data_IF_148576267553
#
_entry.id   IF_148576267553
#
_cell.length_a   1.000
_cell.length_b   1.000
_cell.length_c   1.000
_cell.angle_alpha   90.00
_cell.angle_beta   90.00
_cell.angle_gamma   90.00
#
_symmetry.space_group_name_H-M   'P 1'
#
loop_
_entity.id
_entity.type
_entity.pdbx_description
1 polymer ?
#
# COMPACT_ATOMS: atom_id res chain seq x y z
N UNK A 1 -26.95 -68.65 30.96
CA UNK A 1 -26.31 -67.96 31.71
C UNK A 1 -26.31 -66.26 30.90
N UNK A 2 -27.21 -65.47 31.44
CA UNK A 2 -27.36 -64.34 31.38
C UNK A 2 -28.44 -63.67 29.90
N UNK A 3 -29.86 -64.01 30.19
CA UNK A 3 -30.87 -63.50 29.20
C UNK A 3 -30.90 -61.82 30.13
N UNK A 4 -31.01 -60.99 29.47
CA UNK A 4 -31.27 -59.44 30.09
C UNK A 4 -32.02 -58.53 28.71
N UNK A 5 -33.16 -58.57 28.71
CA UNK A 5 -33.73 -57.87 28.12
C UNK A 5 -34.28 -56.52 28.74
N UNK A 6 -34.78 -55.45 28.25
CA UNK A 6 -35.65 -54.30 28.78
C UNK A 6 -35.15 -53.28 29.02
N UNK A 7 -36.00 -51.83 28.96
CA UNK A 7 -36.71 -51.90 27.88
C UNK A 7 -36.99 -50.15 28.14
N UNK A 8 -37.02 -49.32 27.11
CA UNK A 8 -37.82 -47.46 27.74
C UNK A 8 -37.06 -46.63 28.67
N UNK A 9 -36.78 -45.37 28.46
CA UNK A 9 -38.49 -44.27 27.65
C UNK A 9 -37.11 -43.02 26.87
N UNK A 10 -38.03 -42.90 26.14
CA UNK A 10 -37.41 -41.36 25.28
C UNK A 10 -38.73 -39.92 26.22
N UNK A 11 -37.96 -39.19 26.57
CA UNK A 11 -38.78 -38.07 26.80
C UNK A 11 -38.30 -36.67 26.40
N UNK A 12 -39.00 -36.08 25.12
CA UNK A 12 -38.93 -34.76 24.31
C UNK A 12 -39.77 -34.17 25.30
N UNK A 13 -39.29 -33.28 25.47
CA UNK A 13 -40.12 -31.86 26.75
C UNK A 13 -40.31 -30.87 25.39
N UNK A 14 -41.29 -30.32 24.59
CA UNK A 14 -41.44 -28.98 23.94
C UNK A 14 -42.35 -28.49 24.80
N UNK A 15 -42.13 -27.39 25.29
CA UNK A 15 -43.04 -26.46 25.93
C UNK A 15 -43.44 -25.31 24.74
N UNK A 16 -44.26 -25.45 24.58
CA UNK A 16 -45.31 -24.47 23.73
C UNK A 16 -46.08 -23.51 24.43
N UNK A 17 -45.64 -22.75 24.81
CA UNK A 17 -46.73 -21.47 25.82
C UNK A 17 -47.46 -20.62 24.80
N UNK A 18 -48.34 -20.91 24.20
CA UNK A 18 -49.49 -19.69 23.43
C UNK A 18 -50.58 -19.12 24.82
N UNK A 19 -50.69 -17.90 24.75
CA UNK A 19 -51.52 -17.32 25.65
C UNK A 19 -51.75 -15.83 25.25
N UNK A 20 -53.11 -15.65 24.05
CA UNK A 20 -52.59 -14.68 23.18
C UNK A 20 -53.61 -13.39 24.16
N UNK A 21 -53.65 -11.98 24.04
CA UNK A 21 -53.91 -10.71 23.84
C UNK A 21 -53.80 -9.77 24.99
N UNK A 22 -52.99 -8.99 24.94
CA UNK A 22 -54.02 -7.55 25.08
C UNK A 22 -53.53 -6.30 24.35
N UNK A 23 -54.67 -5.77 23.72
CA UNK A 23 -54.82 -5.03 22.50
C UNK A 23 -54.57 -3.56 23.24
N UNK A 24 -53.62 -2.80 22.89
CA UNK A 24 -53.59 -1.34 22.74
C UNK A 24 -53.09 -0.84 21.61
N UNK A 25 -54.04 -0.38 20.88
CA UNK A 25 -53.38 0.89 20.01
C UNK A 25 -52.37 1.51 20.29
N UNK A 26 -50.93 1.32 19.43
CA UNK A 26 -50.40 2.67 18.98
C UNK A 26 -49.67 2.58 17.55
N UNK A 27 -50.51 3.87 16.81
CA UNK A 27 -49.71 3.61 15.28
C UNK A 27 -48.42 3.81 15.54
N UNK A 28 -47.31 2.32 14.87
CA UNK A 28 -46.57 2.72 14.51
C UNK A 28 -45.89 2.46 13.45
N UNK A 29 -45.62 2.98 12.57
CA UNK A 29 -44.87 3.21 11.03
C UNK A 29 -44.46 2.12 10.71
N UNK A 30 -44.76 1.54 9.99
CA UNK A 30 -43.77 0.56 8.97
C UNK A 30 -42.58 0.49 8.95
N UNK A 31 -41.20 -0.19 9.69
CA UNK A 31 -40.18 -0.01 9.87
C UNK A 31 -39.74 -0.44 8.50
N UNK A 32 -39.31 0.13 8.10
CA UNK A 32 -38.17 -0.62 6.57
C UNK A 32 -37.50 -1.74 7.34
N UNK A 33 -37.76 -2.68 6.44
CA UNK A 33 -36.69 -4.25 6.45
C UNK A 33 -35.35 -3.61 5.94
N UNK A 34 -34.48 -3.18 6.90
CA UNK A 34 -32.67 -2.71 6.47
C UNK A 34 -32.76 -3.97 5.99
N UNK A 35 -32.14 -3.75 4.89
CA UNK A 35 -31.03 -4.44 4.01
C UNK A 35 -29.86 -4.23 4.98
N UNK A 36 -29.14 -5.23 5.66
CA UNK A 36 -28.05 -5.75 5.69
C UNK A 36 -27.26 -5.68 4.81
N UNK A 37 -27.07 -4.53 4.44
CA UNK A 37 -25.74 -3.78 3.78
C UNK A 37 -24.48 -4.63 4.58
N UNK A 38 -23.97 -5.27 4.30
CA UNK A 38 -22.44 -5.38 5.61
C UNK A 38 -21.62 -3.90 5.37
N UNK A 39 -21.56 -3.06 5.92
CA UNK A 39 -20.37 -2.16 5.94
C UNK A 39 -19.21 -2.63 6.49
N UNK A 40 -18.46 -3.31 5.62
CA UNK A 40 -16.96 -3.85 5.69
C UNK A 40 -16.48 -2.83 4.87
N UNK A 41 -16.39 -1.56 4.39
CA UNK A 41 -15.92 -0.59 3.34
C UNK A 41 -15.01 0.68 4.80
N UNK A 42 -15.33 0.32 5.93
CA UNK A 42 -14.78 1.61 6.79
C UNK A 42 -14.02 0.89 8.05
N UNK A 43 -13.85 -0.30 8.23
CA UNK A 43 -13.14 -0.36 9.55
C UNK A 43 -11.46 0.48 8.87
N UNK A 44 -11.33 0.96 9.96
CA UNK A 44 -9.95 1.76 10.35
C UNK A 44 -9.40 1.21 10.95
N UNK A 45 -8.05 0.53 10.63
CA UNK A 45 -7.40 -0.29 10.82
C UNK A 45 -6.29 0.21 11.26
N UNK A 46 -5.29 -0.25 12.67
CA UNK A 46 -4.50 0.53 13.48
C UNK A 46 -2.66 0.21 12.92
N UNK A 47 -2.80 -0.18 11.64
CA UNK A 47 -1.59 0.72 10.81
C UNK A 47 -1.74 2.11 10.17
N UNK A 48 -2.77 2.45 10.70
CA UNK A 48 -2.65 3.93 9.46
C UNK A 48 -1.63 5.04 10.12
N UNK A 49 -1.11 4.75 11.02
CA UNK A 49 -0.02 6.17 11.60
C UNK A 49 1.69 5.57 10.44
N UNK A 50 1.31 4.10 10.12
CA UNK A 50 2.54 4.72 9.26
C UNK A 50 1.97 4.82 8.08
N UNK A 51 3.01 5.64 7.31
CA UNK A 51 2.71 6.09 5.70
C UNK A 51 2.54 4.59 5.25
N UNK A 52 1.54 3.98 5.37
CA UNK A 52 1.48 2.71 4.59
C UNK A 52 1.06 2.85 2.60
N UNK A 53 2.64 2.81 2.63
CA UNK A 53 2.41 2.41 0.73
C UNK A 53 1.35 1.91 0.28
N UNK A 54 0.61 0.67 1.05
CA UNK A 54 -0.15 -0.26 0.71
C UNK A 54 -1.52 -0.45 1.70
N UNK A 55 -1.47 0.63 2.31
CA UNK A 55 -3.03 1.06 2.87
C UNK A 55 -4.46 1.04 2.69
N UNK A 56 -5.54 0.03 2.63
CA UNK A 56 -7.06 -0.23 2.39
C UNK A 56 -7.13 -0.51 1.10
N UNK A 57 -7.51 -1.95 0.65
CA UNK A 57 -7.68 -2.55 -0.99
C UNK A 57 -6.45 -2.68 -1.46
N UNK A 58 -5.76 -3.14 -0.70
CA UNK A 58 -3.97 -3.25 -0.38
C UNK A 58 -3.36 -3.97 -1.96
N UNK A 59 -4.24 -5.03 -2.58
CA UNK A 59 -3.84 -5.28 -4.03
C UNK A 59 -4.10 -4.59 -4.71
N UNK A 60 -4.94 -4.02 -5.20
CA UNK A 60 -5.19 -3.11 -5.98
C UNK A 60 -4.77 -2.04 -5.68
N UNK A 61 -4.42 -1.29 -4.45
CA UNK A 61 -3.73 -0.25 -4.07
C UNK A 61 -2.14 -0.28 -4.84
N UNK A 62 -1.87 -1.15 -4.69
CA UNK A 62 -0.52 -2.15 -4.93
C UNK A 62 -0.09 -2.24 -6.84
N UNK A 63 -1.57 -2.74 -7.33
CA UNK A 63 -1.36 -2.51 -8.90
C UNK A 63 -1.50 -1.32 -9.29
N UNK A 64 -2.17 -0.48 -8.47
CA UNK A 64 -2.49 0.66 -9.39
C UNK A 64 -1.09 2.29 -8.49
N UNK A 65 -0.62 1.66 -7.42
CA UNK A 65 0.48 2.69 -7.43
C UNK A 65 0.98 2.36 -7.66
N UNK A 66 1.82 3.73 -8.95
CA UNK A 66 2.76 4.05 -10.17
C UNK A 66 4.13 3.88 -9.29
N UNK A 67 4.06 4.48 -8.18
CA UNK A 67 5.63 3.95 -7.45
C UNK A 67 5.54 2.66 -7.16
N UNK A 68 4.56 1.91 -6.63
CA UNK A 68 5.12 0.57 -6.41
C UNK A 68 5.20 -0.16 -7.43
N UNK A 69 4.65 -0.08 -9.16
CA UNK A 69 5.10 -0.59 -9.85
C UNK A 69 6.25 0.35 -10.23
N UNK A 70 6.97 1.39 -10.39
CA UNK A 70 8.08 1.65 -10.64
C UNK A 70 9.09 1.04 -9.89
N UNK A 71 9.01 0.63 -8.57
CA UNK A 71 9.89 0.14 -7.92
C UNK A 71 10.10 -1.32 -8.15
N UNK A 72 9.21 -1.90 -8.43
CA UNK A 72 8.85 -3.54 -9.31
C UNK A 72 9.18 -3.90 -10.65
N UNK A 73 9.71 -2.64 -11.42
CA UNK A 73 9.72 -2.45 -12.89
C UNK A 73 11.44 -2.01 -12.57
N UNK A 74 12.08 -0.96 -12.09
CA UNK A 74 13.18 -0.48 -11.87
C UNK A 74 13.62 -1.53 -11.37
N UNK A 75 13.43 -2.69 -10.16
CA UNK A 75 14.08 -4.18 -9.78
C UNK A 75 14.34 -4.81 -10.68
N UNK A 76 13.75 -4.52 -11.56
CA UNK A 76 13.95 -5.92 -12.54
C UNK A 76 15.29 -5.87 -13.55
N UNK A 77 15.87 -5.10 -13.94
CA UNK A 77 16.59 -4.58 -15.22
C UNK A 77 15.32 -4.35 -16.21
N UNK A 78 16.79 -4.19 -17.39
CA UNK A 78 15.57 -4.73 -18.68
C UNK A 78 15.91 -6.17 -19.10
N UNK A 79 15.29 -6.59 -18.20
CA UNK A 79 14.21 -8.48 -18.57
C UNK A 79 13.72 -8.33 -20.26
N UNK A 80 13.96 -8.91 -20.99
CA UNK A 80 13.24 -9.33 -22.55
C UNK A 80 12.46 -10.18 -22.38
N UNK A 81 11.47 -10.58 -21.67
CA UNK A 81 10.87 -11.71 -21.51
C UNK A 81 10.30 -12.33 -22.80
N UNK A 82 10.35 -11.43 -24.15
CA UNK A 82 10.44 -12.32 -25.64
C UNK A 82 11.18 -13.68 -25.33
N UNK A 83 12.40 -13.80 -24.97
CA UNK A 83 13.50 -14.59 -24.97
C UNK A 83 13.65 -15.31 -23.72
N UNK A 84 13.04 -15.75 -22.54
CA UNK A 84 13.54 -15.72 -21.73
C UNK A 84 15.18 -15.62 -20.64
N UNK A 85 15.66 -15.10 -21.48
CA UNK A 85 16.96 -14.43 -20.92
C UNK A 85 17.23 -12.79 -19.92
N UNK A 86 17.83 -13.28 -18.84
CA UNK A 86 17.89 -11.78 -18.57
C UNK A 86 18.66 -10.69 -19.89
N UNK A 87 18.36 -9.27 -19.47
CA UNK A 87 18.84 -8.05 -20.06
C UNK A 87 20.13 -8.03 -18.59
N UNK A 88 21.43 -7.52 -19.54
CA UNK A 88 22.19 -7.20 -18.83
C UNK A 88 22.36 -6.31 -17.77
N UNK A 89 21.49 -5.19 -16.85
CA UNK A 89 21.54 -4.52 -16.76
C UNK A 89 20.56 -3.65 -15.15
N UNK A 90 20.57 -4.71 -14.19
CA UNK A 90 19.97 -4.21 -12.60
C UNK A 90 20.59 -5.31 -11.58
N UNK A 91 20.98 -4.74 -10.84
CA UNK A 91 22.10 -5.13 -9.42
C UNK A 91 21.04 -6.27 -8.44
N UNK A 92 19.80 -6.59 -8.92
CA UNK A 92 18.87 -7.69 -8.06
C UNK A 92 18.11 -8.20 -9.44
N UNK A 93 18.56 -9.57 -9.67
CA UNK A 93 17.12 -10.47 -10.19
C UNK A 93 16.17 -10.24 -9.44
N UNK A 94 14.79 -10.04 -10.35
CA UNK A 94 13.62 -9.87 -9.35
C UNK A 94 13.48 -11.33 -8.85
N UNK A 95 12.59 -11.53 -8.17
CA UNK A 95 12.47 -12.44 -6.99
C UNK A 95 11.79 -13.63 -7.48
N UNK A 96 12.88 -14.66 -8.61
CA UNK A 96 12.18 -15.58 -9.19
C UNK A 96 11.37 -16.80 -8.61
N UNK A 97 10.58 -17.28 -8.77
CA UNK A 97 10.07 -18.34 -8.53
C UNK A 97 9.20 -19.26 -9.45
N UNK A 98 9.18 -20.36 -9.09
CA UNK A 98 7.67 -21.31 -9.66
C UNK A 98 6.89 -21.55 -8.85
N UNK A 99 5.58 -21.65 -9.11
CA UNK A 99 4.35 -21.93 -8.29
C UNK A 99 2.96 -21.67 -9.07
N UNK A 100 2.03 -21.66 -8.29
CA UNK A 100 0.56 -21.74 -9.02
C UNK A 100 -0.17 -21.71 -8.05
N UNK A 101 -1.55 -21.01 -7.87
CA UNK A 101 -2.93 -21.15 -6.68
C UNK A 101 -3.81 -21.17 -8.26
N UNK A 102 -4.62 -22.10 -7.00
CA UNK A 102 -6.33 -22.48 -7.91
C UNK A 102 -7.24 -21.60 -6.97
N UNK A 103 -7.88 -20.71 -7.71
CA UNK A 103 -9.28 -19.71 -6.86
C UNK A 103 -10.65 -20.36 -7.49
N UNK A 104 -10.92 -20.71 -7.35
CA UNK A 104 -12.90 -21.15 -7.49
C UNK A 104 -12.42 -22.07 -9.11
N UNK A 105 -11.43 -23.40 -8.85
CA UNK A 105 -10.97 -24.24 -10.00
C UNK A 105 -10.45 -23.70 -10.91
N UNK A 106 -10.12 -22.47 -11.12
CA UNK A 106 -9.12 -22.00 -12.34
C UNK A 106 -7.16 -21.84 -11.27
N UNK A 107 -6.49 -22.26 -12.51
CA UNK A 107 -4.97 -22.40 -11.85
C UNK A 107 -4.33 -21.44 -12.88
N UNK A 108 -3.40 -20.57 -11.65
CA UNK A 108 -3.03 -19.36 -12.69
C UNK A 108 -1.24 -19.80 -11.85
N UNK A 109 -0.75 -19.31 -12.89
CA UNK A 109 1.16 -19.25 -12.44
C UNK A 109 0.98 -18.50 -11.66
N UNK A 110 2.40 -18.72 -10.60
CA UNK A 110 3.17 -17.69 -9.62
C UNK A 110 4.48 -17.67 -10.02
N UNK A 111 5.15 -16.49 -11.01
CA UNK A 111 6.47 -16.61 -11.40
C UNK A 111 7.08 -15.75 -10.70
N UNK A 112 6.43 -14.89 -9.72
CA UNK A 112 7.33 -13.82 -8.89
C UNK A 112 6.78 -13.67 -7.74
N UNK A 113 7.76 -13.23 -6.68
CA UNK A 113 7.63 -13.51 -5.48
C UNK A 113 8.28 -12.09 -4.65
N UNK A 114 7.92 -11.71 -3.63
CA UNK A 114 8.44 -10.17 -2.97
C UNK A 114 7.91 -9.73 -1.96
N UNK A 115 8.50 -9.54 -0.93
CA UNK A 115 7.64 -8.88 0.17
C UNK A 115 8.19 -7.20 0.45
N UNK A 116 7.56 -6.14 1.27
CA UNK A 116 8.09 -5.13 1.74
C UNK A 116 7.86 -5.56 3.71
N UNK A 117 9.04 -5.19 3.89
CA UNK A 117 9.50 -5.44 5.71
C UNK A 117 8.94 -3.40 6.06
N UNK A 118 8.40 -3.52 7.15
CA UNK A 118 7.97 -2.10 8.06
C UNK A 118 8.70 -2.48 9.28
N UNK A 119 10.06 -3.41 9.90
CA UNK A 119 10.94 -3.16 10.39
C UNK A 119 10.24 -3.26 12.12
N UNK A 120 9.25 -3.51 11.78
CA UNK A 120 8.76 -3.79 13.55
C UNK A 120 7.81 -5.48 13.56
N UNK A 121 7.64 -6.27 12.82
CA UNK A 121 7.56 -7.53 12.09
C UNK A 121 6.29 -8.12 11.64
N UNK A 122 5.84 -6.33 10.65
CA UNK A 122 4.51 -6.65 9.60
C UNK A 122 5.68 -6.80 8.72
N UNK A 123 5.17 -7.50 7.20
CA UNK A 123 5.34 -7.72 5.85
C UNK A 123 4.00 -7.54 4.87
N UNK A 124 3.79 -7.14 4.25
CA UNK A 124 3.32 -7.35 3.21
C UNK A 124 4.18 -8.29 1.96
N UNK A 125 3.92 -9.54 1.73
CA UNK A 125 4.18 -10.26 1.23
C UNK A 125 3.48 -10.80 0.07
N UNK A 126 4.01 -11.02 -1.14
CA UNK A 126 3.01 -10.67 -2.60
C UNK A 126 3.24 -12.13 -4.00
N UNK A 127 2.20 -12.75 -4.28
CA UNK A 127 3.36 -13.72 -5.20
C UNK A 127 2.37 -12.89 -6.84
N UNK A 128 2.74 -12.80 -7.73
CA UNK A 128 2.21 -13.16 -8.67
C UNK A 128 2.40 -13.21 -10.29
N UNK A 129 1.45 -13.68 -10.94
CA UNK A 129 1.86 -14.51 -12.66
C UNK A 129 2.90 -14.13 -13.70
N UNK A 130 3.17 -12.19 -13.36
CA UNK A 130 3.63 -11.83 -13.91
C UNK A 130 4.36 -10.26 -13.48
N UNK A 131 5.61 -10.05 -14.34
CA UNK A 131 6.62 -8.72 -13.82
C UNK A 131 5.82 -7.66 -14.57
N UNK A 132 5.76 -6.40 -14.10
CA UNK A 132 5.09 -4.99 -14.25
C UNK A 132 6.11 -4.46 -14.99
N UNK A 133 5.83 -4.12 -15.88
CA UNK A 133 6.77 -3.30 -16.82
C UNK A 133 7.42 -1.72 -16.85
N UNK A 134 5.97 -1.50 -15.98
CA UNK A 134 5.86 0.51 -15.88
C UNK A 134 4.46 0.88 -15.65
N UNK A 135 4.48 2.17 -15.29
CA UNK A 135 3.22 3.07 -14.96
C UNK A 135 2.38 3.12 -16.66
N UNK A 136 2.95 3.22 -17.56
CA UNK A 136 2.05 3.48 -18.88
C UNK A 136 1.50 2.10 -19.52
N UNK A 137 1.89 0.79 -18.96
CA UNK A 137 1.73 -0.72 -19.20
C UNK A 137 -0.16 -0.61 -18.52
N UNK A 138 -1.02 -0.80 -18.93
CA UNK A 138 -2.46 -1.52 -18.68
C UNK A 138 -2.19 -2.64 -18.09
N UNK A 139 -2.17 -2.84 -16.93
CA UNK A 139 -1.77 -4.41 -16.17
C UNK A 139 -3.01 -5.22 -16.90
N UNK A 140 -2.79 -5.75 -18.11
CA UNK A 140 -3.99 -6.50 -18.64
C UNK A 140 -3.51 -8.11 -17.81
N UNK A 141 -4.42 -8.24 -17.04
CA UNK A 141 -4.25 -10.38 -17.02
C UNK A 141 -3.54 -10.40 -15.98
N UNK A 142 -3.73 -9.54 -14.42
CA UNK A 142 -2.88 -9.80 -13.64
C UNK A 142 -3.44 -10.94 -12.91
N UNK A 143 -2.74 -12.10 -12.08
CA UNK A 143 -3.18 -12.76 -11.36
C UNK A 143 -2.10 -12.87 -9.75
N UNK A 144 -2.60 -12.81 -8.98
CA UNK A 144 -1.88 -13.51 -7.53
C UNK A 144 -2.67 -13.13 -6.46
N UNK A 145 -1.48 -13.11 -5.40
CA UNK A 145 -2.07 -13.43 -3.88
C UNK A 145 -1.30 -12.49 -3.27
N UNK A 146 -1.99 -11.84 -2.57
CA UNK A 146 -0.77 -10.73 -1.19
C UNK A 146 -1.56 -10.84 0.20
N UNK A 147 -0.34 -11.27 1.11
CA UNK A 147 -0.58 -11.33 2.27
C UNK A 147 -0.01 -10.41 3.42
N UNK A 148 -0.31 -9.47 4.58
CA UNK A 148 -0.09 -9.02 5.33
C UNK A 148 0.06 -10.00 6.39
N UNK A 149 1.20 -10.12 7.02
CA UNK A 149 2.14 -11.06 7.88
C UNK A 149 2.47 -10.20 8.85
N UNK A 150 2.41 -11.04 10.34
CA UNK A 150 3.33 -10.60 10.97
C UNK A 150 3.76 -11.80 11.87
N UNK A 151 5.12 -11.18 11.36
CA UNK A 151 6.46 -12.06 11.85
C UNK A 151 6.38 -12.26 13.18
N UNK A 152 7.37 -13.19 14.28
CA UNK A 152 8.23 -12.96 15.13
C UNK A 152 9.60 -11.90 15.06
N UNK A 153 9.85 -12.14 13.88
CA UNK A 153 10.95 -11.22 13.72
C UNK A 153 10.52 -9.81 13.41
N UNK A 154 11.38 -8.29 13.78
CA UNK A 154 11.50 -7.49 12.62
C UNK A 154 12.35 -7.47 11.11
N UNK A 155 13.02 -8.47 11.13
CA UNK A 155 13.93 -8.33 9.92
C UNK A 155 13.64 -9.32 9.32
N UNK A 156 13.27 -10.44 9.55
CA UNK A 156 12.77 -11.27 8.32
C UNK A 156 11.44 -12.02 8.28
N UNK A 157 10.88 -12.36 7.66
CA UNK A 157 9.20 -13.55 7.37
C UNK A 157 9.95 -14.70 7.93
N UNK A 158 9.81 -15.22 9.26
CA UNK A 158 10.34 -16.41 9.85
C UNK A 158 9.92 -17.94 9.31
N UNK A 159 10.41 -18.86 9.28
CA UNK A 159 10.01 -19.95 8.93
C UNK A 159 8.55 -20.17 10.10
N UNK A 160 7.48 -20.79 9.93
CA UNK A 160 6.31 -20.85 10.28
C UNK A 160 4.76 -21.53 9.39
N UNK A 161 3.76 -21.79 10.08
CA UNK A 161 2.59 -22.11 9.77
C UNK A 161 1.84 -20.40 10.32
N UNK A 162 1.15 -19.31 9.36
CA UNK A 162 0.66 -18.20 9.57
C UNK A 162 -0.64 -18.61 9.67
N UNK A 163 -1.55 -18.21 10.18
CA UNK A 163 -3.37 -18.27 10.32
C UNK A 163 -4.00 -16.80 10.29
N UNK A 164 -5.66 -16.94 9.65
CA UNK A 164 -6.03 -15.48 9.77
C UNK A 164 -6.11 -15.56 10.52
N UNK A 165 -6.14 -14.38 11.11
CA UNK A 165 -6.02 -13.93 12.66
C UNK A 165 -6.63 -12.18 12.63
N UNK A 166 -8.10 -11.57 12.89
CA UNK A 166 -8.08 -10.16 13.24
C UNK A 166 -6.98 -9.57 14.45
N UNK A 167 -6.42 -10.84 14.94
CA UNK A 167 -5.63 -10.20 15.96
C UNK A 167 -4.25 -10.03 15.80
N UNK A 168 -3.16 -9.12 16.19
CA UNK A 168 -1.87 -8.77 16.04
C UNK A 168 -0.48 -9.62 16.76
N UNK A 169 -1.08 -10.49 16.48
CA UNK A 169 0.07 -11.61 16.87
C UNK A 169 0.99 -12.25 16.14
N UNK A 170 2.26 -12.32 16.33
CA UNK A 170 2.80 -13.28 15.61
C UNK A 170 2.23 -14.55 15.11
N UNK A 171 2.96 -14.45 13.96
CA UNK A 171 2.38 -16.03 13.16
C UNK A 171 1.00 -16.12 12.60
N UNK A 172 0.33 -14.79 12.77
CA UNK A 172 -0.97 -14.95 11.82
C UNK A 172 -0.67 -13.59 10.42
N UNK A 173 -1.70 -13.59 9.76
CA UNK A 173 -2.54 -12.42 8.91
C UNK A 173 -3.53 -12.05 8.94
N UNK A 174 -3.73 -10.38 9.23
CA UNK A 174 -5.24 -9.79 9.40
C UNK A 174 -5.65 -9.93 8.12
N UNK A 175 -4.51 -10.08 7.26
CA UNK A 175 -5.38 -9.36 5.57
C UNK A 175 -4.77 -10.70 4.75
N UNK A 176 -5.49 -11.00 3.63
CA UNK A 176 -5.10 -11.38 2.44
C UNK A 176 -5.96 -11.42 1.20
N UNK A 177 -5.43 -10.99 0.16
CA UNK A 177 -6.14 -10.83 -0.93
C UNK A 177 -5.70 -11.87 -1.98
N UNK A 178 -6.87 -12.13 -3.14
CA UNK A 178 -6.22 -13.04 -3.97
C UNK A 178 -7.09 -11.97 -5.53
N UNK A 179 -6.44 -12.06 -6.36
CA UNK A 179 -6.57 -10.95 -8.19
C UNK A 179 -6.45 -12.23 -8.57
N UNK A 180 -7.63 -12.08 -9.58
CA UNK A 180 -7.66 -13.04 -10.78
C UNK A 180 -8.20 -11.95 -11.65
N UNK A 181 -6.81 -12.37 -13.18
CA UNK A 181 -7.03 -11.41 -14.16
C UNK A 181 -7.55 -10.23 -14.44
N UNK A 182 -6.86 -9.41 -13.18
CA UNK A 182 -6.88 -8.50 -12.80
C UNK A 182 -6.53 -7.32 -13.73
N UNK A 183 -7.24 -6.20 -14.13
CA UNK A 183 -6.85 -4.99 -15.11
C UNK A 183 -7.44 -3.63 -14.62
N UNK A 184 -6.94 -2.58 -15.00
CA UNK A 184 -7.49 -1.62 -15.20
C UNK A 184 -8.44 -1.17 -14.77
N UNK A 185 -9.83 -1.89 -15.76
CA UNK A 185 -10.76 -1.49 -15.79
C UNK A 185 -11.66 -2.68 -15.32
N UNK A 186 -11.29 -4.00 -15.32
CA UNK A 186 -11.73 -4.87 -14.73
C UNK A 186 -10.91 -5.62 -12.74
N UNK A 187 -12.23 -5.45 -11.82
CA UNK A 187 -11.78 -5.99 -10.67
C UNK A 187 -12.25 -6.90 -10.58
N UNK A 188 -11.37 -8.06 -10.50
CA UNK A 188 -11.65 -9.29 -9.93
C UNK A 188 -11.05 -9.58 -8.59
N UNK A 189 -11.07 -9.08 -7.55
CA UNK A 189 -10.43 -9.68 -6.49
C UNK A 189 -11.28 -10.25 -4.99
N UNK A 190 -11.08 -11.22 -3.70
CA UNK A 190 -12.01 -11.81 -3.26
C UNK A 190 -10.57 -11.81 -1.75
N UNK A 191 -11.37 -11.49 -0.86
CA UNK A 191 -10.73 -11.16 -0.06
C UNK A 191 -10.43 -12.56 1.16
N UNK A 192 -9.49 -12.95 1.60
CA UNK A 192 -9.48 -14.01 2.57
C UNK A 192 -10.15 -13.98 3.63
N UNK A 193 -10.83 -14.89 4.12
CA UNK A 193 -11.96 -14.88 5.43
C UNK A 193 -11.37 -15.83 6.08
N UNK A 194 -10.59 -16.56 6.13
CA UNK A 194 -10.25 -17.85 6.24
C UNK A 194 -9.09 -18.20 5.81
N UNK A 195 -7.84 -19.16 6.23
CA UNK A 195 -6.98 -19.75 5.70
C UNK A 195 -5.46 -20.23 6.53
N UNK A 196 -4.45 -20.27 5.83
CA UNK A 196 -3.59 -20.59 6.69
C UNK A 196 -2.10 -20.83 5.11
N UNK A 197 -0.80 -20.38 5.98
CA UNK A 197 0.29 -19.68 5.03
C UNK A 197 1.40 -20.72 5.80
N UNK A 198 2.01 -21.93 5.16
CA UNK A 198 3.07 -22.79 6.05
C UNK A 198 4.14 -21.67 4.61
N UNK A 199 5.32 -21.24 5.70
CA UNK A 199 6.80 -21.04 4.98
C UNK A 199 7.85 -21.50 5.43
N UNK A 200 8.54 -22.00 4.75
CA UNK A 200 9.81 -22.70 4.72
C UNK A 200 11.24 -22.03 4.32
N UNK A 201 11.94 -20.94 5.14
CA UNK A 201 12.84 -20.08 4.88
C UNK A 201 14.14 -21.22 4.67
N UNK A 202 14.95 -21.52 3.78
CA UNK A 202 16.37 -21.94 3.16
C UNK A 202 17.23 -20.76 2.62
N UNK A 203 17.23 -20.11 3.31
CA UNK A 203 18.38 -19.42 3.05
C UNK A 203 18.10 -18.33 1.83
N UNK A 204 18.46 -18.02 1.04
CA UNK A 204 17.74 -17.16 -0.54
C UNK A 204 16.79 -17.58 -1.15
N UNK A 205 15.98 -18.76 -0.66
CA UNK A 205 14.97 -19.36 -1.41
C UNK A 205 13.89 -19.83 -0.17
N UNK A 206 12.49 -19.46 -0.50
CA UNK A 206 11.23 -19.71 0.21
C UNK A 206 10.79 -20.62 -0.12
N UNK A 207 10.34 -21.50 0.30
CA UNK A 207 8.84 -22.26 -0.28
C UNK A 207 7.79 -22.21 0.46
N UNK A 208 6.57 -21.64 0.07
CA UNK A 208 5.39 -21.30 0.32
C UNK A 208 4.29 -22.07 0.24
N UNK A 209 3.17 -22.29 1.09
CA UNK A 209 2.21 -23.00 0.60
C UNK A 209 1.20 -22.50 1.34
N UNK A 210 -0.22 -22.47 0.86
CA UNK A 210 -1.56 -21.43 0.80
C UNK A 210 -2.63 -22.24 0.64
N UNK A 211 -3.42 -21.68 1.80
CA UNK A 211 -4.86 -22.32 1.61
C UNK A 211 -5.70 -21.42 2.37
N UNK A 212 -7.05 -21.73 1.97
CA UNK A 212 -8.05 -20.63 2.31
C UNK A 212 -9.83 -20.30 1.56
N UNK A 213 -10.44 -19.92 2.28
CA UNK A 213 -11.66 -19.13 2.06
C UNK A 213 -12.17 -17.92 1.68
N UNK A 214 -12.38 -18.06 0.47
CA UNK A 214 -12.31 -16.52 -0.09
C UNK A 214 -14.13 -16.22 0.68
N UNK A 215 -14.17 -14.42 0.31
CA UNK A 215 -15.17 -13.89 1.17
C UNK A 215 -16.94 -13.90 -0.01
N UNK A 216 -16.45 -14.50 -1.40
CA UNK A 216 -17.50 -15.31 -1.74
C UNK A 216 -18.03 -16.61 -1.57
N UNK A 217 -17.31 -17.24 -0.95
CA UNK A 217 -17.68 -18.69 -0.76
C UNK A 217 -16.39 -19.43 -1.20
N UNK A 218 -15.91 -19.82 -1.99
CA UNK A 218 -14.86 -20.18 -3.32
C UNK A 218 -13.54 -20.42 -1.95
N UNK A 219 -12.64 -21.54 -2.51
CA UNK A 219 -11.56 -21.69 -1.86
C UNK A 219 -10.49 -21.12 -2.80
N UNK A 220 -9.24 -21.16 -1.98
CA UNK A 220 -7.81 -21.00 -2.72
C UNK A 220 -6.85 -21.90 -2.47
N UNK A 221 -5.88 -22.44 -3.19
CA UNK A 221 -4.78 -23.12 -2.12
C UNK A 221 -3.91 -23.18 -3.73
N UNK A 222 -2.73 -22.91 -3.26
CA UNK A 222 -1.46 -22.30 -3.65
C UNK A 222 -0.02 -23.18 -3.62
N UNK A 223 0.93 -22.80 -4.48
CA UNK A 223 2.30 -23.06 -3.63
C UNK A 223 3.16 -21.87 -4.22
N UNK A 224 4.01 -21.92 -3.74
CA UNK A 224 5.37 -20.70 -4.76
C UNK A 224 6.33 -21.10 -4.24
N UNK A 225 7.39 -21.61 -4.87
CA UNK A 225 9.03 -21.62 -4.81
C UNK A 225 10.00 -20.59 -5.47
N UNK A 226 11.08 -19.93 -4.44
CA UNK A 226 11.39 -19.39 -5.34
C UNK A 226 11.94 -18.12 -4.35
N UNK A 227 13.31 -16.92 -4.70
CA UNK A 227 13.30 -16.19 -4.05
C UNK A 227 12.70 -14.81 -4.10
N UNK A 228 12.54 -14.65 -3.11
CA UNK A 228 11.61 -13.15 -2.80
C UNK A 228 12.61 -11.97 -3.19
N UNK A 229 11.95 -10.93 -3.72
CA UNK A 229 12.70 -9.63 -3.91
C UNK A 229 12.06 -8.81 -2.63
N UNK A 230 13.35 -8.31 -1.96
CA UNK A 230 13.07 -7.85 -0.81
C UNK A 230 13.04 -5.88 -1.02
N UNK A 231 11.66 -5.27 -0.76
CA UNK A 231 11.67 -3.95 -1.32
C UNK A 231 11.76 -3.23 0.26
N UNK A 232 12.21 -3.45 0.96
CA UNK A 232 12.20 -2.87 2.10
C UNK A 232 13.33 -1.96 2.24
N UNK A 233 14.58 -2.86 1.65
CA UNK A 233 15.78 -2.07 1.79
C UNK A 233 15.76 -1.14 0.46
N UNK A 234 14.89 -1.00 -0.50
CA UNK A 234 15.22 0.20 -1.37
C UNK A 234 15.55 1.42 -0.52
N UNK A 235 17.19 1.69 -1.27
CA UNK A 235 17.17 2.56 -0.57
C UNK A 235 16.67 3.78 -0.54
N UNK A 236 16.26 4.62 0.09
CA UNK A 236 15.57 5.90 0.02
C UNK A 236 16.74 6.59 -0.75
N UNK A 237 16.64 7.18 -2.10
CA UNK A 237 17.12 7.31 -3.00
C UNK A 237 18.73 8.16 -2.33
N UNK A 238 19.97 7.37 -2.58
CA UNK A 238 21.18 7.87 -2.02
C UNK A 238 21.21 9.50 -2.18
N UNK A 239 21.41 9.98 -0.91
CA UNK A 239 21.52 11.53 -0.75
C UNK A 239 22.25 12.46 -1.71
N UNK A 240 21.57 12.57 -3.46
CA UNK A 240 22.63 13.33 -3.98
C UNK A 240 22.21 14.48 -4.81
N UNK A 241 20.63 14.65 -3.90
CA UNK A 241 19.82 15.84 -4.58
C UNK A 241 19.77 16.98 -3.57
N UNK A 242 20.36 17.96 -4.42
CA UNK A 242 20.29 19.18 -3.26
C UNK A 242 18.87 19.76 -3.11
N UNK A 243 17.97 19.89 -1.74
CA UNK A 243 17.40 20.78 -2.02
C UNK A 243 17.76 21.64 -0.48
N UNK A 244 17.97 22.80 -0.70
CA UNK A 244 18.09 23.56 0.58
C UNK A 244 17.78 25.06 0.45
N UNK A 245 17.65 25.42 1.70
CA UNK A 245 16.63 26.51 2.10
C UNK A 245 17.05 27.39 3.34
N UNK A 246 16.42 28.43 3.65
CA UNK A 246 16.45 29.15 5.20
C UNK A 246 15.34 29.44 5.74
N UNK A 247 15.49 28.80 6.68
CA UNK A 247 14.35 28.92 7.48
C UNK A 247 14.38 29.92 8.52
N UNK A 248 13.91 30.94 8.80
CA UNK A 248 14.05 32.03 9.64
C UNK A 248 15.23 32.50 9.88
N UNK A 249 16.19 32.68 8.62
CA UNK A 249 17.68 32.86 8.40
C UNK A 249 18.43 31.55 9.21
N UNK A 250 17.91 30.69 9.42
CA UNK A 250 18.90 29.43 9.91
C UNK A 250 19.13 28.46 8.31
N UNK A 251 20.36 27.70 7.86
CA UNK A 251 20.32 27.40 6.93
C UNK A 251 19.70 25.83 6.93
N UNK A 252 19.04 25.33 6.02
CA UNK A 252 18.40 24.06 6.05
C UNK A 252 18.84 23.50 4.68
N UNK A 253 18.52 22.08 4.66
CA UNK A 253 19.44 21.03 3.45
C UNK A 253 18.47 19.96 3.87
N UNK A 254 18.21 19.39 2.82
CA UNK A 254 17.43 17.99 2.83
C UNK A 254 18.34 16.94 2.81
N UNK A 255 18.25 15.83 3.43
CA UNK A 255 18.85 14.97 3.30
C UNK A 255 18.30 13.94 1.76
N UNK A 256 16.81 14.00 1.72
CA UNK A 256 16.28 13.44 0.74
C UNK A 256 15.89 14.12 0.33
N UNK A 257 15.42 14.22 -1.43
CA UNK A 257 14.70 15.24 -2.31
C UNK A 257 13.83 14.24 -3.20
N UNK A 258 12.40 14.34 -3.47
CA UNK A 258 11.91 13.83 -4.32
C UNK A 258 10.39 14.69 -5.47
N UNK A 259 10.44 14.02 -6.40
CA UNK A 259 9.10 15.08 -7.15
C UNK A 259 8.13 13.91 -7.70
N UNK A 260 6.97 14.27 -7.72
CA UNK A 260 5.70 13.03 -7.41
C UNK A 260 4.44 14.15 -8.68
N UNK A 261 4.36 13.31 -9.30
CA UNK A 261 3.37 13.66 -10.58
C UNK A 261 2.21 12.94 -10.33
N UNK A 262 0.94 13.93 -9.80
CA UNK A 262 -0.57 13.22 -9.68
C UNK A 262 -1.03 13.91 -10.84
N UNK A 263 -0.88 12.85 -11.93
CA UNK A 263 -1.49 12.78 -13.31
C UNK A 263 -3.45 13.23 -13.58
N UNK A 264 -3.90 12.50 -11.99
CA UNK A 264 -5.33 12.77 -11.66
C UNK A 264 -5.71 14.30 -11.49
N UNK A 265 -4.77 14.61 -10.68
CA UNK A 265 -5.15 16.03 -10.10
C UNK A 265 -4.77 16.88 -10.56
N UNK A 266 -3.59 16.61 -11.83
CA UNK A 266 -2.87 17.88 -12.42
C UNK A 266 -1.70 18.21 -11.60
N UNK A 267 -1.01 17.94 -10.66
CA UNK A 267 -0.28 18.60 -9.83
C UNK A 267 1.30 17.84 -9.81
N UNK A 268 2.49 19.00 -9.66
CA UNK A 268 3.64 17.69 -8.89
C UNK A 268 3.89 18.44 -8.13
N UNK A 269 4.14 17.62 -7.11
CA UNK A 269 4.78 17.84 -5.48
C UNK A 269 6.13 17.72 -5.25
N UNK A 270 6.64 18.37 -5.00
CA UNK A 270 8.64 18.42 -5.01
C UNK A 270 8.82 18.54 -3.00
N UNK A 271 8.69 16.88 -2.51
CA UNK A 271 9.43 16.77 -1.24
C UNK A 271 10.71 17.21 -0.92
N UNK A 272 10.84 17.87 0.14
CA UNK A 272 12.54 17.50 0.90
C UNK A 272 12.43 17.12 2.15
N UNK A 273 13.12 16.40 3.15
CA UNK A 273 13.48 15.73 4.66
C UNK A 273 14.64 15.95 4.73
N UNK A 274 14.81 16.10 5.94
CA UNK A 274 16.44 16.09 6.57
C UNK A 274 16.42 14.72 7.92
N UNK A 275 17.44 14.51 8.44
CA UNK A 275 17.19 13.78 9.42
C UNK A 275 16.97 13.72 11.08
N UNK A 276 16.28 15.04 10.96
CA UNK A 276 15.11 15.36 12.30
C UNK A 276 13.57 15.29 11.96
N UNK A 277 13.56 14.65 10.68
CA UNK A 277 12.09 14.67 10.17
C UNK A 277 11.62 15.79 9.86
N UNK A 278 11.97 17.03 9.51
CA UNK A 278 11.60 17.99 9.73
C UNK A 278 11.90 18.50 7.24
N UNK A 279 10.82 18.68 6.89
CA UNK A 279 10.73 18.98 5.87
C UNK A 279 9.45 20.01 4.85
N UNK A 280 9.77 20.11 3.46
CA UNK A 280 9.62 21.47 2.64
C UNK A 280 8.89 20.42 1.65
N UNK A 281 7.78 20.79 1.27
CA UNK A 281 7.00 20.36 0.09
C UNK A 281 6.03 21.75 -0.33
N UNK A 282 6.71 21.37 -1.77
CA UNK A 282 6.18 22.71 -2.76
C UNK A 282 5.08 21.94 -3.78
N UNK A 283 3.85 21.81 -3.91
CA UNK A 283 2.93 21.88 -4.98
C UNK A 283 2.66 22.50 -5.86
N UNK A 284 3.06 22.08 -7.17
CA UNK A 284 2.67 23.03 -8.46
C UNK A 284 1.91 22.43 -9.25
N UNK A 285 0.91 23.46 -9.98
CA UNK A 285 -0.02 22.49 -11.12
C UNK A 285 0.94 22.16 -12.27
N UNK A 286 0.84 21.32 -12.71
CA UNK A 286 1.66 20.41 -13.67
C UNK A 286 1.56 21.02 -15.04
N UNK A 287 0.33 21.76 -15.46
CA UNK A 287 0.17 22.40 -16.81
C UNK A 287 0.86 23.56 -16.57
N UNK A 288 1.51 24.35 -15.26
CA UNK A 288 2.47 25.28 -15.57
C UNK A 288 3.31 25.63 -15.60
N UNK A 289 3.87 24.31 -15.26
CA UNK A 289 6.05 23.39 -14.99
C UNK A 289 6.33 23.07 -16.36
N UNK A 290 6.91 24.42 -16.53
CA UNK A 290 8.16 24.50 -17.82
C UNK A 290 9.51 24.81 -17.13
N UNK A 291 10.22 24.67 -18.42
CA UNK A 291 11.92 25.60 -18.09
C UNK A 291 11.55 26.93 -18.76
N UNK A 292 12.29 27.80 -17.24
CA UNK A 292 11.76 29.41 -17.08
C UNK A 292 10.55 29.57 -16.91
N UNK A 293 9.66 28.70 -16.37
CA UNK A 293 8.41 29.10 -15.69
C UNK A 293 8.48 29.85 -14.21
N UNK A 294 7.82 30.97 -14.01
CA UNK A 294 7.85 32.04 -12.65
C UNK A 294 6.49 31.18 -12.17
N UNK A 295 6.14 30.69 -11.14
CA UNK A 295 4.64 30.57 -10.41
C UNK A 295 5.05 30.96 -9.12
N UNK A 296 3.82 31.76 -8.90
CA UNK A 296 3.08 32.45 -7.77
C UNK A 296 1.96 31.93 -7.11
N UNK A 297 2.12 32.50 -5.96
CA UNK A 297 0.93 32.10 -5.04
C UNK A 297 -0.54 32.66 -5.64
N UNK A 298 -0.60 33.70 -6.74
CA UNK A 298 -1.39 34.53 -6.90
C UNK A 298 -1.69 33.71 -8.43
N UNK A 299 -1.37 33.22 -8.89
CA UNK A 299 -1.44 32.46 -10.20
C UNK A 299 -2.73 30.79 -9.86
N UNK A 300 -2.30 30.70 -8.61
CA UNK A 300 -3.57 29.44 -8.16
C UNK A 300 -2.32 28.23 -7.70
N UNK A 301 -1.05 28.47 -8.26
CA UNK A 301 -0.43 27.13 -8.60
C UNK A 301 0.72 27.00 -7.42
N UNK A 302 0.99 27.32 -6.12
CA UNK A 302 2.45 27.16 -5.44
C UNK A 302 1.31 26.90 -4.11
N UNK A 303 1.77 25.64 -2.99
CA UNK A 303 0.76 25.35 -2.07
C UNK A 303 2.43 24.64 -1.69
N UNK A 304 3.23 26.02 -0.57
CA UNK A 304 4.10 24.93 0.23
C UNK A 304 3.57 24.99 1.56
N UNK A 305 4.11 23.70 2.03
CA UNK A 305 4.40 23.21 3.71
C UNK A 305 5.65 22.99 4.02
N UNK A 306 5.87 23.21 5.28
CA UNK A 306 7.00 22.84 6.16
C UNK A 306 6.26 22.18 7.40
N UNK A 307 7.09 21.26 7.86
CA UNK A 307 7.12 20.66 9.02
C UNK A 307 8.04 20.33 9.86
N UNK A 308 7.87 20.59 11.20
CA UNK A 308 8.56 20.00 11.88
C UNK A 308 8.20 18.57 12.98
N UNK A 309 9.41 17.66 13.24
CA UNK A 309 9.22 16.75 14.15
C UNK A 309 7.71 15.80 13.70
N UNK A 310 7.64 15.76 12.27
CA UNK A 310 6.01 15.45 11.93
C UNK A 310 5.00 16.11 12.92
N UNK A 311 4.50 17.10 13.48
CA UNK A 311 4.28 17.49 14.03
C UNK A 311 3.50 18.62 13.90
N UNK A 312 4.13 19.44 13.76
CA UNK A 312 3.59 20.78 13.23
C UNK A 312 3.81 20.94 11.85
N UNK A 313 2.65 21.61 11.47
CA UNK A 313 2.40 22.20 9.97
C UNK A 313 2.19 23.12 9.60
N UNK A 314 2.72 24.16 8.96
CA UNK A 314 2.86 25.44 8.32
C UNK A 314 2.59 25.41 7.10
N UNK A 315 1.86 25.76 6.76
CA UNK A 315 0.60 26.03 5.61
C UNK A 315 1.58 27.44 4.84
N UNK A 316 1.31 27.92 3.30
CA UNK A 316 1.62 29.22 2.84
C UNK A 316 0.39 29.69 3.10
N UNK A 317 0.66 30.67 3.96
CA UNK A 317 -0.55 31.64 3.82
C UNK A 317 -0.51 33.06 2.93
N UNK A 318 1.19 33.15 2.58
CA UNK A 318 1.17 34.68 1.69
C UNK A 318 2.57 34.59 0.98
N UNK A 319 2.78 35.33 0.43
CA UNK A 319 3.99 35.34 -0.75
C UNK A 319 4.74 33.95 -1.23
N UNK A 320 4.67 33.17 -2.16
CA UNK A 320 5.05 32.22 -2.15
C UNK A 320 5.56 32.27 -3.81
N UNK A 321 7.30 32.05 -4.39
CA UNK A 321 7.52 32.00 -5.73
C UNK A 321 8.04 30.30 -5.75
N UNK A 322 7.84 30.10 -7.18
CA UNK A 322 9.06 28.71 -7.44
C UNK A 322 9.52 29.60 -9.03
N UNK A 323 10.52 29.26 -9.47
CA UNK A 323 11.04 29.69 -10.34
C UNK A 323 11.71 28.16 -10.92
N UNK A 324 11.05 27.59 -12.02
CA UNK A 324 11.97 26.29 -12.55
C UNK A 324 13.08 27.08 -13.39
N UNK A 325 14.05 26.08 -12.94
CA UNK A 325 15.13 26.16 -14.00
C UNK A 325 15.56 25.17 -14.80
N UNK A 326 15.00 23.69 -14.74
CA UNK A 326 14.79 22.77 -15.66
C UNK A 326 13.84 22.32 -14.93
N UNK A 327 13.28 21.49 -16.42
CA UNK A 327 12.35 20.39 -16.15
C UNK A 327 12.30 19.06 -17.38
N UNK A 328 12.55 18.34 -17.20
CA UNK A 328 11.91 16.79 -17.98
C UNK A 328 11.17 15.88 -17.25
N UNK A 329 10.73 15.05 -18.10
CA UNK A 329 9.81 13.91 -17.40
C UNK A 329 10.72 12.95 -16.37
N UNK A 330 11.67 13.16 -16.27
CA UNK A 330 12.55 12.56 -14.98
C UNK A 330 13.14 13.16 -13.96
N UNK A 331 13.37 14.49 -14.53
CA UNK A 331 14.04 15.52 -13.18
C UNK A 331 13.28 17.04 -13.14
N UNK A 332 13.47 17.48 -11.96
CA UNK A 332 13.27 19.38 -11.96
C UNK A 332 13.61 20.07 -11.18
N UNK A 333 14.25 21.11 -11.64
CA UNK A 333 15.42 21.96 -10.78
C UNK A 333 14.50 23.45 -10.93
N UNK A 334 14.97 23.84 -9.40
CA UNK A 334 14.34 25.39 -9.34
C UNK A 334 15.17 25.89 -7.72
N UNK A 335 14.22 27.34 -7.73
CA UNK A 335 14.57 28.37 -6.49
C UNK A 335 13.02 28.28 -6.33
N UNK A 336 12.68 29.00 -5.12
CA UNK A 336 11.62 28.56 -4.12
C UNK A 336 11.70 29.66 -2.97
N UNK A 337 10.53 30.10 -2.38
CA UNK A 337 10.75 30.82 -1.18
C UNK A 337 9.00 31.14 -0.58
N UNK A 338 8.77 31.09 0.55
CA UNK A 338 7.64 31.23 0.83
C UNK A 338 7.72 31.58 2.77
N UNK A 339 6.51 32.08 2.69
CA UNK A 339 6.11 32.39 4.03
C UNK A 339 4.83 31.19 4.51
N UNK A 340 5.02 30.90 5.32
CA UNK A 340 3.61 29.58 5.96
C UNK A 340 3.41 29.73 7.45
N UNK A 341 2.47 29.82 7.22
CA UNK A 341 2.04 30.10 8.94
C UNK A 341 1.02 28.74 9.54
N UNK A 342 1.31 28.47 11.22
CA UNK A 342 0.90 27.65 11.67
C UNK A 342 -0.88 27.10 12.02
N UNK A 343 -1.33 26.65 11.68
CA UNK A 343 -2.85 27.00 11.39
C UNK A 343 -3.58 27.28 13.38
N UNK A 344 -2.95 26.27 13.94
CA UNK A 344 -3.13 26.46 15.48
C UNK A 344 -3.16 27.49 16.38
N UNK A 345 -1.70 27.76 15.88
CA UNK A 345 -0.84 28.73 16.96
C UNK A 345 -0.56 30.19 16.36
N UNK A 346 -0.66 30.20 15.07
CA UNK A 346 -0.45 31.65 13.99
C UNK A 346 0.81 31.87 14.06
N UNK A 347 1.67 31.03 14.09
CA UNK A 347 3.23 31.27 14.32
C UNK A 347 3.16 31.12 12.81
N UNK A 348 4.20 32.17 12.54
CA UNK A 348 4.64 32.48 11.08
C UNK A 348 6.66 32.10 11.23
N UNK A 349 6.14 30.91 9.67
CA UNK A 349 7.83 30.51 9.03
C UNK A 349 8.49 31.01 7.80
N UNK A 350 9.61 31.80 8.26
CA UNK A 350 9.70 32.45 6.64
C UNK A 350 10.73 31.43 6.26
N UNK A 351 10.14 30.89 4.55
CA UNK A 351 11.42 29.92 3.76
C UNK A 351 12.13 31.31 2.93
N UNK A 352 13.39 31.21 2.63
CA UNK A 352 14.37 32.24 1.71
C UNK A 352 15.12 31.63 1.57
N UNK A 353 15.85 31.50 0.06
CA UNK A 353 17.38 31.18 -0.55
C UNK A 353 16.95 29.65 -0.67
N UNK A 354 15.68 29.02 -1.29
CA UNK A 354 14.96 27.35 -1.47
C UNK A 354 15.75 27.74 -2.89
N UNK A 355 16.42 26.27 -3.04
CA UNK A 355 17.03 25.60 -4.21
C UNK A 355 16.38 24.68 -4.34
N UNK A 356 16.56 23.75 -5.49
CA UNK A 356 16.36 22.25 -5.75
C UNK A 356 16.91 21.85 -7.17
N UNK A 357 17.94 20.81 -7.00
CA UNK A 357 18.30 20.85 -8.18
C UNK A 357 18.50 18.85 -9.01
N UNK A 358 18.03 18.67 -9.74
CA UNK A 358 17.80 17.60 -10.75
C UNK A 358 17.29 16.73 -9.60
N UNK A 359 16.26 17.22 -9.17
CA UNK A 359 15.21 15.86 -7.95
C UNK A 359 14.42 15.39 -8.85
N UNK A 360 14.90 13.80 -8.83
CA UNK A 360 13.88 12.70 -9.73
C UNK A 360 12.57 13.21 -9.63
N UNK A 361 11.85 13.02 -10.94
CA UNK A 361 10.72 12.78 -10.49
C UNK A 361 10.23 11.13 -10.50
N UNK A 362 8.78 10.92 -9.72
CA UNK A 362 8.50 9.40 -9.49
C UNK A 362 6.83 9.13 -9.81
#
# INVERSE_FOLDING_TARGET
>A
MKTTIRLLLAFAVVIIFSISCNKENNDIQPKQKSSFISDHNNKIFAGENHGNLFAANKFKSFLANINAQYLFANNTGNYNFSGGTPGEGGDQPPGQGIGSFTANGVTHPLIFGAYYNYYDGWFDLFMINKILSGPDDEFIDVSGIMFELISNSANEITSGTYYYSESENPFTFPYANVAINANTQNEEYFDLIDGSLSIINSGNSYTINFEGTLDNGGTVTGYFTGQLADYSDNPEPTPSYNMTASINGSSWSAQYASAYIYEYDGYITINGSNNLNEGIDITLDISSVSAGAQLTIDNGGVIGAYYTDGVNYYYTDFYAYVNISAYNSSTVSGTFGFEAEDYYSGDIVTITNGAFSNVPIY
#
